data_IF_235458984364
#
_entry.id   IF_235458984364
#
_cell.length_a   1.000
_cell.length_b   1.000
_cell.length_c   1.000
_cell.angle_alpha   90.00
_cell.angle_beta   90.00
_cell.angle_gamma   90.00
#
_symmetry.space_group_name_H-M   'P 1'
#
loop_
_entity.id
_entity.type
_entity.pdbx_description
1 polymer ?
#
# COMPACT_ATOMS: atom_id res chain seq x y z
N UNK A 1 -14.54 -2.16 40.61
CA UNK A 1 -15.29 -3.02 41.04
C UNK A 1 -15.16 -4.47 40.16
N UNK A 2 -14.64 -5.45 40.62
CA UNK A 2 -14.75 -6.55 39.69
C UNK A 2 -15.67 -6.95 39.74
N UNK A 3 -16.73 -7.00 38.41
CA UNK A 3 -17.99 -7.81 38.47
C UNK A 3 -17.41 -9.26 37.90
N UNK A 4 -17.31 -10.28 39.01
CA UNK A 4 -17.17 -11.47 38.68
C UNK A 4 -18.18 -12.45 38.48
N UNK A 5 -18.21 -12.30 36.87
CA UNK A 5 -19.39 -13.01 36.24
C UNK A 5 -19.70 -14.73 36.40
N UNK A 6 -20.76 -14.68 37.43
CA UNK A 6 -20.49 -16.49 37.93
C UNK A 6 -21.41 -17.11 36.96
N UNK A 7 -20.79 -17.62 35.99
CA UNK A 7 -21.75 -18.49 35.48
C UNK A 7 -22.93 -19.67 36.09
N UNK A 8 -23.55 -19.88 36.04
CA UNK A 8 -24.48 -20.84 36.76
C UNK A 8 -25.04 -21.84 35.49
N UNK A 9 -23.52 -22.76 35.60
CA UNK A 9 -23.49 -24.31 34.43
C UNK A 9 -24.10 -25.28 35.48
N UNK A 10 -24.56 -26.30 34.84
CA UNK A 10 -25.09 -27.49 35.55
C UNK A 10 -24.10 -28.67 35.41
N UNK A 11 -23.94 -29.33 36.28
CA UNK A 11 -22.59 -30.33 36.48
C UNK A 11 -22.44 -30.80 34.86
N UNK A 12 -23.30 -31.29 34.03
CA UNK A 12 -22.98 -31.63 32.44
C UNK A 12 -22.08 -30.69 31.69
N UNK A 13 -23.24 -29.33 31.79
CA UNK A 13 -22.25 -27.92 30.67
C UNK A 13 -20.50 -28.09 31.65
N UNK A 14 -20.84 -27.99 32.90
CA UNK A 14 -19.49 -27.87 33.17
C UNK A 14 -18.51 -28.98 32.89
N UNK A 15 -18.91 -30.31 32.72
CA UNK A 15 -18.36 -31.12 31.98
C UNK A 15 -17.75 -31.05 30.34
N UNK A 16 -19.14 -30.58 29.63
CA UNK A 16 -19.00 -30.32 28.71
C UNK A 16 -18.09 -29.08 28.19
N UNK A 17 -17.61 -28.13 29.09
CA UNK A 17 -17.26 -27.03 28.74
C UNK A 17 -15.26 -27.31 28.86
N UNK A 18 -15.30 -28.35 29.86
CA UNK A 18 -13.80 -28.84 30.03
C UNK A 18 -13.30 -29.49 29.20
N UNK A 19 -14.41 -30.33 28.32
CA UNK A 19 -13.55 -31.24 27.23
C UNK A 19 -13.46 -30.26 26.34
N UNK A 20 -14.43 -29.40 25.81
CA UNK A 20 -14.44 -28.05 24.79
C UNK A 20 -13.02 -27.24 25.33
N UNK A 21 -12.77 -26.84 26.40
CA UNK A 21 -11.35 -26.24 26.75
C UNK A 21 -10.16 -27.08 26.78
N UNK A 22 -10.16 -28.04 26.74
CA UNK A 22 -8.73 -29.31 26.67
C UNK A 22 -8.77 -29.54 24.75
N UNK A 23 -9.96 -29.20 23.82
CA UNK A 23 -9.86 -29.64 22.71
C UNK A 23 -9.54 -28.32 22.00
N UNK A 24 -9.76 -27.11 22.41
CA UNK A 24 -8.92 -26.15 22.28
C UNK A 24 -7.89 -25.44 22.28
N UNK A 25 -7.49 -26.25 23.90
CA UNK A 25 -5.77 -26.28 24.41
C UNK A 25 -4.83 -26.61 23.48
N UNK A 26 -5.87 -28.15 23.03
CA UNK A 26 -4.93 -28.84 21.86
C UNK A 26 -4.13 -28.35 20.79
N UNK A 27 -5.50 -27.61 20.25
CA UNK A 27 -5.45 -27.09 18.95
C UNK A 27 -4.40 -25.57 19.16
N UNK A 28 -4.45 -25.12 20.44
CA UNK A 28 -3.32 -23.89 20.70
C UNK A 28 -2.53 -24.15 21.15
N UNK A 29 -1.73 -25.83 21.41
CA UNK A 29 -0.63 -25.57 21.38
C UNK A 29 -0.21 -26.11 20.28
N UNK A 30 -0.56 -27.07 19.54
CA UNK A 30 -0.54 -27.38 18.06
C UNK A 30 0.13 -26.11 17.09
N UNK A 31 -1.21 -25.24 17.02
CA UNK A 31 -0.81 -23.91 16.21
C UNK A 31 0.46 -23.28 16.98
N UNK A 32 0.52 -23.03 18.06
CA UNK A 32 2.23 -22.46 18.66
C UNK A 32 3.47 -23.36 18.51
N UNK A 33 3.22 -24.85 18.32
CA UNK A 33 4.45 -25.18 17.72
C UNK A 33 4.75 -25.38 16.52
N UNK A 34 3.89 -25.02 15.12
CA UNK A 34 3.91 -25.05 14.15
C UNK A 34 4.58 -23.74 13.84
N UNK A 35 3.74 -22.49 14.78
CA UNK A 35 4.65 -20.93 14.23
C UNK A 35 5.77 -20.74 14.27
N UNK A 36 6.24 -21.94 15.70
CA UNK A 36 7.57 -21.72 16.39
C UNK A 36 8.62 -22.51 15.40
N UNK A 37 7.94 -23.32 14.66
CA UNK A 37 8.67 -24.75 13.77
C UNK A 37 9.03 -23.21 12.80
N UNK A 38 7.81 -23.03 11.70
CA UNK A 38 8.30 -22.24 10.78
C UNK A 38 8.89 -20.76 11.37
N UNK A 39 9.17 -20.42 12.50
CA UNK A 39 9.53 -19.22 12.55
C UNK A 39 11.23 -19.40 12.41
N UNK A 40 11.54 -20.67 13.33
CA UNK A 40 12.94 -21.40 13.29
C UNK A 40 13.77 -21.73 12.02
N UNK A 41 12.91 -22.18 11.46
CA UNK A 41 13.45 -22.58 9.79
C UNK A 41 13.16 -20.87 8.90
N UNK A 42 12.45 -19.91 9.48
CA UNK A 42 12.66 -18.93 8.64
C UNK A 42 13.91 -17.50 9.28
N UNK A 43 14.35 -18.04 10.21
CA UNK A 43 15.75 -17.82 10.72
C UNK A 43 16.60 -17.74 9.78
N UNK A 44 17.33 -18.75 9.12
CA UNK A 44 18.45 -18.83 8.46
C UNK A 44 18.16 -17.96 7.06
N UNK A 45 16.96 -17.97 6.72
CA UNK A 45 16.77 -17.40 5.10
C UNK A 45 16.62 -15.32 5.56
N UNK A 46 15.45 -15.75 6.96
CA UNK A 46 15.71 -14.20 6.76
C UNK A 46 17.12 -13.38 7.29
N UNK A 47 17.94 -14.55 8.26
CA UNK A 47 19.27 -13.68 8.22
C UNK A 47 20.04 -13.48 6.83
N UNK A 48 19.87 -14.51 5.84
CA UNK A 48 20.54 -14.31 4.78
C UNK A 48 20.20 -13.10 3.97
N UNK A 49 18.46 -13.27 3.61
CA UNK A 49 18.41 -12.20 3.48
C UNK A 49 18.74 -10.46 3.75
N UNK A 50 18.58 -10.46 5.18
CA UNK A 50 18.87 -9.37 5.87
C UNK A 50 20.33 -9.10 5.51
N UNK A 51 21.55 -10.33 5.41
CA UNK A 51 23.08 -9.81 5.01
C UNK A 51 22.72 -9.38 3.83
N UNK A 52 21.76 -10.13 2.45
CA UNK A 52 22.10 -9.10 1.39
C UNK A 52 21.15 -8.03 1.00
N UNK A 53 20.55 -7.57 2.25
CA UNK A 53 20.16 -5.85 1.99
C UNK A 53 21.37 -5.43 2.85
N UNK A 54 22.81 -6.11 2.93
CA UNK A 54 23.19 -4.68 3.52
C UNK A 54 24.50 -4.54 2.85
N UNK A 55 24.27 -5.20 1.41
CA UNK A 55 25.29 -5.46 0.30
C UNK A 55 24.88 -3.58 -0.44
N UNK A 56 25.60 -2.59 -0.27
CA UNK A 56 25.53 -1.61 -1.38
C UNK A 56 25.05 -1.86 -2.72
N UNK A 57 26.15 -2.97 -2.98
CA UNK A 57 26.49 -2.65 -4.31
C UNK A 57 25.20 -3.64 -5.15
N UNK A 58 23.91 -4.60 -4.41
CA UNK A 58 22.91 -4.82 -5.05
C UNK A 58 21.85 -3.87 -4.64
N UNK A 59 21.16 -4.12 -5.64
CA UNK A 59 19.49 -3.29 -5.57
C UNK A 59 18.48 -4.48 -5.61
N UNK A 60 17.57 -4.18 -4.61
CA UNK A 60 16.58 -5.46 -4.29
C UNK A 60 14.96 -4.94 -4.53
N UNK A 61 14.12 -5.16 -5.22
CA UNK A 61 12.96 -4.91 -5.85
C UNK A 61 11.47 -5.49 -6.39
N UNK A 62 10.72 -5.50 -6.68
CA UNK A 62 9.57 -6.00 -7.51
C UNK A 62 9.90 -6.09 -8.82
N UNK A 63 9.67 -7.49 -9.57
CA UNK A 63 9.22 -6.86 -10.81
C UNK A 63 7.94 -6.26 -10.97
N UNK A 64 7.97 -5.50 -12.59
CA UNK A 64 6.15 -5.06 -12.93
C UNK A 64 5.30 -5.62 -13.17
N UNK A 65 5.31 -6.97 -13.04
CA UNK A 65 4.62 -8.16 -13.08
C UNK A 65 4.90 -9.00 -12.20
N UNK A 66 3.93 -10.20 -12.35
CA UNK A 66 3.66 -11.19 -11.23
C UNK A 66 4.50 -10.92 -9.74
N UNK A 67 4.84 -11.88 -8.85
CA UNK A 67 5.22 -11.95 -7.67
C UNK A 67 6.57 -12.46 -7.46
N UNK A 68 7.59 -11.82 -7.56
CA UNK A 68 8.70 -12.69 -7.23
C UNK A 68 9.56 -11.56 -7.05
N UNK A 69 11.09 -11.60 -6.57
CA UNK A 69 11.96 -10.77 -5.95
C UNK A 69 12.81 -10.91 -7.44
N UNK A 70 13.38 -9.77 -7.14
CA UNK A 70 14.30 -9.16 -8.35
C UNK A 70 15.80 -8.48 -7.84
N UNK A 71 16.83 -8.64 -8.29
CA UNK A 71 18.20 -8.78 -7.35
C UNK A 71 18.88 -7.72 -8.75
N UNK A 72 19.24 -6.77 -8.77
CA UNK A 72 19.64 -6.15 -10.15
C UNK A 72 21.53 -5.72 -9.10
N UNK A 73 22.20 -5.52 -10.16
CA UNK A 73 23.67 -4.62 -9.96
C UNK A 73 22.77 -3.06 -9.61
N UNK A 74 23.26 -2.24 -8.75
CA UNK A 74 22.88 -1.12 -7.74
C UNK A 74 22.94 -0.11 -9.31
N UNK A 75 24.58 -0.06 -9.69
CA UNK A 75 24.81 0.88 -11.03
C UNK A 75 24.36 0.42 -11.84
N UNK A 76 23.97 -0.32 -12.38
CA UNK A 76 22.97 -0.42 -14.07
C UNK A 76 21.91 0.02 -13.26
N UNK A 77 21.25 0.08 -11.96
CA UNK A 77 19.94 0.15 -11.72
C UNK A 77 19.80 2.41 -11.62
N UNK A 78 20.87 2.55 -11.25
CA UNK A 78 21.08 4.02 -10.75
C UNK A 78 21.60 4.60 -12.47
N UNK A 79 22.10 3.77 -13.25
CA UNK A 79 22.54 4.40 -14.80
C UNK A 79 20.85 4.92 -15.43
N UNK A 80 20.12 3.78 -15.47
CA UNK A 80 19.33 3.40 -16.56
C UNK A 80 18.15 4.26 -15.82
N UNK A 81 18.12 4.49 -14.47
CA UNK A 81 17.20 5.59 -14.00
C UNK A 81 17.93 7.14 -14.17
N UNK A 82 19.00 7.29 -14.01
CA UNK A 82 19.60 8.69 -14.62
C UNK A 82 19.55 8.46 -16.35
N UNK A 83 19.21 7.71 -17.15
CA UNK A 83 19.14 7.73 -18.24
C UNK A 83 17.51 8.04 -18.69
N UNK A 84 16.30 8.22 -18.04
CA UNK A 84 15.21 8.59 -18.04
C UNK A 84 15.15 9.96 -17.62
N UNK A 85 15.45 10.15 -16.18
CA UNK A 85 15.31 11.47 -15.87
C UNK A 85 16.04 12.36 -16.56
N UNK A 86 16.94 11.82 -17.43
CA UNK A 86 18.13 13.27 -17.87
C UNK A 86 17.27 13.67 -19.59
N UNK A 87 16.52 12.79 -19.69
CA UNK A 87 15.14 13.11 -20.65
C UNK A 87 14.64 14.18 -20.76
N UNK A 88 15.00 15.45 -21.88
CA UNK A 88 14.89 16.48 -21.51
C UNK A 88 13.50 17.09 -21.73
N UNK A 89 12.84 16.00 -22.77
CA UNK A 89 11.21 16.23 -23.59
C UNK A 89 10.62 15.75 -22.27
N UNK A 90 11.10 14.71 -21.53
CA UNK A 90 10.05 14.29 -20.11
C UNK A 90 10.06 15.10 -19.26
N UNK A 91 11.34 15.61 -18.75
CA UNK A 91 11.40 16.01 -17.57
C UNK A 91 12.19 17.11 -17.36
N UNK A 92 12.31 18.22 -16.65
CA UNK A 92 13.28 19.23 -15.98
C UNK A 92 13.28 19.06 -15.12
N UNK A 93 14.97 19.75 -14.79
CA UNK A 93 15.30 19.50 -13.31
C UNK A 93 15.44 20.83 -13.11
N UNK A 94 14.59 21.03 -11.26
CA UNK A 94 14.22 22.17 -10.54
C UNK A 94 15.13 22.61 -9.75
N UNK A 95 15.81 23.43 -9.70
CA UNK A 95 16.66 23.96 -8.74
C UNK A 95 16.31 24.03 -7.57
N UNK A 96 15.68 24.21 -6.87
CA UNK A 96 14.50 24.58 -5.19
C UNK A 96 13.82 23.14 -5.36
N UNK A 97 13.39 22.80 -4.18
CA UNK A 97 11.97 22.11 -4.27
C UNK A 97 10.67 22.49 -3.89
N UNK A 98 9.90 22.63 -4.62
CA UNK A 98 8.74 23.47 -4.76
C UNK A 98 7.61 23.02 -3.59
N UNK A 99 8.00 21.71 -2.44
CA UNK A 99 6.90 20.86 -1.87
C UNK A 99 6.32 22.28 -1.11
N UNK A 100 7.05 23.04 -0.22
CA UNK A 100 6.08 23.77 0.62
C UNK A 100 5.74 25.31 0.12
N UNK A 101 6.05 25.45 -0.81
CA UNK A 101 5.41 26.63 -1.94
C UNK A 101 4.01 26.01 -2.12
N UNK A 102 4.19 24.89 -2.53
CA UNK A 102 2.92 24.76 -3.35
C UNK A 102 1.62 23.86 -2.40
N UNK A 103 2.19 23.76 -0.95
CA UNK A 103 1.67 23.06 -0.02
C UNK A 103 0.67 23.98 0.12
N UNK A 104 1.62 25.60 0.59
CA UNK A 104 1.02 26.54 1.52
C UNK A 104 0.07 27.29 0.34
N UNK A 105 0.34 27.65 -1.03
CA UNK A 105 -0.65 27.89 -2.17
C UNK A 105 -1.79 27.27 -1.78
N UNK A 106 -1.95 25.57 -1.62
CA UNK A 106 -2.84 25.21 -1.45
C UNK A 106 -3.58 25.41 -0.47
N UNK A 107 -3.10 25.27 0.55
CA UNK A 107 -3.84 25.93 2.07
C UNK A 107 -4.56 26.77 2.02
N UNK A 108 -4.01 27.97 1.20
CA UNK A 108 -4.86 29.12 1.14
C UNK A 108 -6.14 29.15 0.28
N UNK A 109 -5.74 28.24 -1.06
CA UNK A 109 -6.84 28.12 -1.78
C UNK A 109 -8.08 27.37 -0.89
N UNK A 110 -7.45 25.90 -0.35
CA UNK A 110 -8.94 24.93 0.40
C UNK A 110 -9.47 25.65 1.43
N UNK A 111 -8.85 26.97 2.19
CA UNK A 111 -9.33 27.62 3.54
C UNK A 111 -10.15 28.83 2.47
N UNK A 112 -10.02 29.46 1.74
CA UNK A 112 -10.66 30.26 0.95
C UNK A 112 -12.10 29.37 0.31
N UNK A 113 -12.16 28.24 -0.29
CA UNK A 113 -12.97 27.30 -0.68
C UNK A 113 -13.80 26.76 1.01
N UNK A 114 -13.32 26.90 1.99
CA UNK A 114 -13.75 26.85 2.66
C UNK A 114 -14.57 27.93 3.60
N UNK A 115 -14.10 29.04 3.15
CA UNK A 115 -14.86 30.54 4.40
C UNK A 115 -15.79 30.60 2.83
N UNK A 116 -16.09 30.29 1.72
CA UNK A 116 -17.19 30.60 0.51
C UNK A 116 -18.40 29.34 0.81
N UNK A 117 -18.03 28.37 1.67
CA UNK A 117 -18.74 27.29 2.00
C UNK A 117 -18.83 26.52 1.04
N UNK A 118 -17.96 26.30 0.26
CA UNK A 118 -17.99 25.52 -0.81
C UNK A 118 -17.32 24.21 -0.44
N UNK A 119 -16.31 24.17 0.64
CA UNK A 119 -16.09 22.73 0.95
C UNK A 119 -16.73 22.89 2.72
N UNK A 120 -16.61 21.30 3.16
CA UNK A 120 -17.60 21.00 4.59
C UNK A 120 -16.25 21.27 5.54
N UNK A 121 -16.58 21.06 6.34
CA UNK A 121 -15.47 21.00 7.39
C UNK A 121 -14.75 20.13 7.23
N UNK A 122 -15.19 18.88 7.38
CA UNK A 122 -14.95 17.30 7.49
C UNK A 122 -14.02 17.29 6.05
N UNK A 123 -14.22 17.96 4.70
CA UNK A 123 -13.71 17.56 3.58
C UNK A 123 -12.14 18.74 3.57
N UNK A 124 -12.35 20.03 4.31
CA UNK A 124 -11.07 20.66 4.07
C UNK A 124 -10.08 19.97 5.09
N UNK A 125 -10.89 19.43 6.17
CA UNK A 125 -10.00 18.93 7.25
C UNK A 125 -8.81 17.74 6.79
N UNK A 126 -10.01 17.01 5.47
CA UNK A 126 -9.36 15.83 5.00
C UNK A 126 -8.63 16.04 4.10
N UNK A 127 -9.07 17.12 3.06
CA UNK A 127 -7.89 17.74 2.22
C UNK A 127 -6.73 18.54 2.33
N UNK A 128 -6.37 19.16 3.42
CA UNK A 128 -5.87 20.19 3.95
C UNK A 128 -4.60 19.29 4.28
N UNK A 129 -3.29 19.08 3.12
CA UNK A 129 -2.10 18.67 3.60
C UNK A 129 -1.34 19.31 5.06
N UNK A 130 -0.59 18.33 5.21
CA UNK A 130 0.34 18.55 6.35
C UNK A 130 1.38 18.07 6.29
N UNK A 131 2.99 18.80 6.28
CA UNK A 131 3.88 17.75 5.72
C UNK A 131 4.33 16.96 4.79
N UNK A 132 3.73 17.64 3.49
CA UNK A 132 4.26 17.27 2.36
C UNK A 132 5.35 16.78 1.47
N UNK A 133 5.51 15.82 1.21
CA UNK A 133 6.74 15.45 0.91
C UNK A 133 6.98 15.25 -1.02
N UNK A 134 8.19 15.63 -1.75
CA UNK A 134 8.06 15.81 -2.98
C UNK A 134 7.54 14.32 -3.30
N UNK A 135 7.48 14.21 -4.51
CA UNK A 135 6.83 12.75 -5.08
C UNK A 135 7.91 12.02 -5.47
N UNK A 136 8.23 10.55 -5.09
CA UNK A 136 9.07 9.46 -5.75
C UNK A 136 9.40 8.53 -6.45
N UNK A 137 10.47 8.67 -7.32
CA UNK A 137 10.63 8.40 -8.47
C UNK A 137 11.28 6.73 -8.31
N UNK A 138 10.49 5.96 -8.70
CA UNK A 138 11.09 4.73 -8.47
C UNK A 138 11.20 3.64 -9.64
N UNK A 139 11.80 2.92 -9.70
CA UNK A 139 12.02 1.85 -11.29
C UNK A 139 11.12 0.35 -11.02
N UNK A 140 10.72 -0.43 -11.38
CA UNK A 140 10.52 -2.00 -11.33
C UNK A 140 10.54 -2.65 -12.97
N UNK A 141 11.79 -3.60 -12.68
CA UNK A 141 12.48 -4.28 -13.97
C UNK A 141 11.08 -5.25 -14.52
N UNK A 142 10.72 -5.12 -16.20
CA UNK A 142 9.93 -5.67 -16.44
C UNK A 142 10.37 -7.55 -16.95
N UNK A 143 10.67 -8.46 -16.12
CA UNK A 143 11.17 -9.35 -16.18
C UNK A 143 10.74 -10.13 -17.64
N UNK A 144 9.63 -9.78 -17.52
CA UNK A 144 8.83 -10.69 -18.88
C UNK A 144 9.18 -9.96 -20.57
N UNK A 145 9.93 -9.12 -20.73
CA UNK A 145 10.75 -8.42 -21.90
C UNK A 145 12.15 -8.65 -21.89
N UNK A 146 12.74 -9.00 -23.01
CA UNK A 146 14.11 -9.45 -23.44
C UNK A 146 14.90 -7.65 -22.81
N UNK A 147 15.88 -8.07 -22.73
CA UNK A 147 16.87 -7.01 -21.77
C UNK A 147 16.32 -6.66 -20.81
N UNK A 148 15.28 -6.65 -20.63
CA UNK A 148 14.93 -6.55 -19.05
C UNK A 148 14.73 -4.96 -18.76
N UNK A 149 13.82 -4.22 -19.69
CA UNK A 149 14.11 -2.73 -19.31
C UNK A 149 12.88 -2.59 -18.10
N UNK A 150 13.29 -1.23 -17.60
CA UNK A 150 12.57 -0.80 -16.20
C UNK A 150 11.58 -0.04 -16.95
N UNK A 151 10.47 -0.04 -15.78
CA UNK A 151 9.53 1.05 -15.74
C UNK A 151 9.67 2.08 -14.96
N UNK A 152 9.80 3.11 -15.01
CA UNK A 152 9.45 4.56 -14.27
C UNK A 152 8.25 4.65 -13.56
N UNK A 153 7.97 4.64 -12.45
CA UNK A 153 6.71 4.77 -11.75
C UNK A 153 7.51 6.11 -10.60
N UNK A 154 5.80 7.19 -10.57
CA UNK A 154 6.29 8.49 -9.49
C UNK A 154 4.93 8.36 -9.11
N UNK A 155 5.81 7.98 -8.05
CA UNK A 155 4.59 8.20 -6.64
C UNK A 155 4.18 8.95 -5.93
N UNK A 156 2.73 9.81 -6.57
CA UNK A 156 2.43 10.73 -5.73
C UNK A 156 1.74 10.76 -4.74
N UNK A 157 2.35 9.75 -3.14
CA UNK A 157 1.88 9.34 -2.25
C UNK A 157 2.45 10.24 -1.17
N UNK A 158 1.58 11.26 -0.12
CA UNK A 158 2.25 11.78 0.42
C UNK A 158 2.80 13.25 -0.26
N UNK A 159 2.33 13.64 -1.58
CA UNK A 159 2.39 14.83 -1.89
C UNK A 159 1.72 15.97 -1.78
N UNK A 160 1.62 17.01 -1.82
CA UNK A 160 0.61 18.41 -1.24
C UNK A 160 -0.89 18.04 -1.94
N UNK A 161 -1.01 17.28 -3.10
CA UNK A 161 -2.00 17.11 -3.50
C UNK A 161 -2.92 15.57 -3.54
N UNK A 162 -2.40 14.96 -2.56
CA UNK A 162 -2.56 13.49 -2.37
C UNK A 162 -4.26 13.60 -2.42
N UNK A 163 -4.48 14.28 -1.01
CA UNK A 163 -5.82 13.85 -0.29
C UNK A 163 -6.72 14.62 -0.67
N UNK A 164 -6.68 15.71 -1.73
CA UNK A 164 -6.71 16.59 -2.42
C UNK A 164 -7.65 15.59 -3.57
N UNK A 165 -6.72 15.07 -4.15
CA UNK A 165 -6.90 14.57 -5.71
C UNK A 165 -8.26 12.85 -5.25
N UNK A 166 -8.21 12.46 -3.95
CA UNK A 166 -8.30 11.24 -3.27
C UNK A 166 -10.16 11.92 -2.87
N UNK A 167 -10.38 13.27 -2.71
CA UNK A 167 -11.60 13.92 -2.64
C UNK A 167 -12.54 14.11 -3.44
N UNK A 168 -11.46 14.70 -4.60
CA UNK A 168 -12.22 14.93 -6.02
C UNK A 168 -12.58 13.90 -6.77
N UNK A 169 -11.67 12.71 -6.38
CA UNK A 169 -12.03 10.90 -7.10
C UNK A 169 -13.25 10.63 -6.61
N UNK A 170 -13.90 10.90 -5.35
CA UNK A 170 -14.79 10.65 -4.51
C UNK A 170 -15.30 11.08 -4.96
N UNK A 171 -15.73 12.32 -5.02
CA UNK A 171 -17.17 13.11 -5.26
C UNK A 171 -17.26 13.04 -6.67
N UNK A 172 -16.02 12.84 -7.45
CA UNK A 172 -16.27 12.81 -9.11
C UNK A 172 -17.12 11.15 -9.42
N UNK A 173 -16.85 10.42 -8.40
CA UNK A 173 -17.03 8.94 -8.99
C UNK A 173 -18.27 8.38 -9.56
N UNK A 174 -19.45 9.76 -9.48
CA UNK A 174 -21.08 9.30 -9.91
C UNK A 174 -20.87 9.65 -11.01
N UNK A 175 -19.71 10.34 -12.03
CA UNK A 175 -19.72 10.77 -13.65
C UNK A 175 -18.70 9.74 -14.51
N UNK A 176 -18.83 8.97 -13.18
CA UNK A 176 -17.92 7.32 -14.06
C UNK A 176 -19.08 6.48 -13.96
N UNK A 177 -20.06 6.00 -13.49
CA UNK A 177 -21.22 5.32 -13.32
C UNK A 177 -21.66 5.32 -14.90
N UNK A 178 -21.76 4.39 -15.53
CA UNK A 178 -22.48 4.42 -16.62
C UNK A 178 -23.36 2.87 -16.57
N UNK A 179 -24.67 2.70 -16.98
CA UNK A 179 -24.74 1.26 -17.56
C UNK A 179 -24.32 0.63 -18.71
N UNK A 180 -23.23 0.84 -19.16
CA UNK A 180 -22.22 -0.01 -20.22
C UNK A 180 -20.95 0.39 -19.74
N UNK A 181 -20.94 0.14 -18.29
CA UNK A 181 -19.39 0.20 -17.19
C UNK A 181 -19.75 -1.17 -16.66
N UNK A 182 -18.67 -1.98 -16.79
CA UNK A 182 -18.84 -3.26 -15.59
C UNK A 182 -17.91 -2.83 -14.63
N UNK A 183 -17.59 -2.89 -13.19
CA UNK A 183 -17.07 -3.01 -12.34
C UNK A 183 -15.57 -3.64 -11.82
N UNK A 184 -15.82 -5.21 -12.86
CA UNK A 184 -14.60 -6.23 -12.46
C UNK A 184 -14.82 -7.47 -13.57
N UNK A 185 -13.78 -7.91 -13.37
CA UNK A 185 -14.14 -8.80 -14.31
C UNK A 185 -15.30 -10.17 -14.24
N UNK A 186 -15.34 -9.83 -13.06
CA UNK A 186 -16.06 -11.05 -12.09
C UNK A 186 -17.91 -10.80 -12.50
N UNK A 187 -17.93 -9.32 -12.40
CA UNK A 187 -19.04 -8.95 -12.57
C UNK A 187 -19.65 -9.23 -14.34
N UNK A 188 -18.67 -8.96 -14.96
CA UNK A 188 -18.79 -9.16 -16.40
C UNK A 188 -19.26 -10.50 -16.55
N UNK A 189 -18.40 -11.49 -16.18
CA UNK A 189 -18.75 -12.97 -16.60
C UNK A 189 -19.72 -13.56 -15.98
N UNK A 190 -20.42 -12.93 -15.01
CA UNK A 190 -21.59 -13.14 -14.04
C UNK A 190 -23.37 -12.61 -15.42
N UNK A 191 -22.74 -11.17 -15.73
CA UNK A 191 -23.73 -10.77 -16.45
C UNK A 191 -24.11 -11.66 -17.47
N UNK A 192 -22.88 -11.89 -18.58
CA UNK A 192 -23.19 -12.74 -19.67
C UNK A 192 -23.29 -14.02 -19.29
N UNK A 193 -23.10 -15.25 -18.21
CA UNK A 193 -23.72 -16.18 -17.90
C UNK A 193 -25.45 -15.91 -17.69
N UNK A 194 -26.00 -14.68 -17.49
CA UNK A 194 -27.35 -14.24 -17.22
C UNK A 194 -28.22 -13.76 -18.13
N UNK A 195 -27.53 -13.57 -19.18
CA UNK A 195 -28.01 -13.45 -20.92
C UNK A 195 -28.30 -14.59 -21.64
#
# INVERSE_FOLDING_TARGET
>A
LDERISYNLTPEQLCLTTKLRKVCDTFRQHARKSISRHKKEKDPIVKTLNNLSKYKTIYITRPDKGRAVVILERSDYLMKMEQILNEPKTFKQLDEDPTIQKEDKLQRKLLHLKNICFLTDSEYKFARPVGSQPGNAYELPKTHKDGVPLRPIISARGTFNDKLSKLLANKLKHLRASPTIVIDTFKFVKELQNL
#
